data_IF_849038616521
#
_entry.id   IF_849038616521
#
_cell.length_a   1.000
_cell.length_b   1.000
_cell.length_c   1.000
_cell.angle_alpha   90.00
_cell.angle_beta   90.00
_cell.angle_gamma   90.00
#
_symmetry.space_group_name_H-M   'P 1'
#
loop_
_entity.id
_entity.type
_entity.pdbx_description
1 polymer ?
#
# COMPACT_ATOMS: atom_id res chain seq x y z
N UNK A 1 32.02 -7.98 -9.79
CA UNK A 1 30.99 -7.22 -9.31
C UNK A 1 30.38 -6.57 -9.79
N UNK A 2 29.22 -6.55 -10.30
CA UNK A 2 28.40 -5.16 -10.80
C UNK A 2 26.70 -5.51 -10.52
N UNK A 3 26.60 -5.89 -9.47
CA UNK A 3 25.40 -6.81 -9.89
C UNK A 3 24.35 -6.04 -8.71
N UNK A 4 24.20 -5.52 -7.69
CA UNK A 4 23.53 -4.96 -6.92
C UNK A 4 23.24 -3.39 -6.63
N UNK A 5 23.60 -2.90 -7.41
CA UNK A 5 23.83 -1.46 -7.61
C UNK A 5 22.16 -0.94 -8.34
N UNK A 6 22.43 -1.17 -9.36
CA UNK A 6 20.88 -1.04 -10.32
C UNK A 6 19.41 -1.31 -9.40
N UNK A 7 19.90 -2.56 -8.25
CA UNK A 7 18.39 -3.04 -7.62
C UNK A 7 18.52 -1.83 -6.44
N UNK A 8 19.52 -1.39 -5.93
CA UNK A 8 19.26 -0.70 -4.66
C UNK A 8 18.77 0.41 -5.13
N UNK A 9 18.86 1.69 -6.31
CA UNK A 9 18.13 2.94 -6.38
C UNK A 9 17.20 2.75 -6.18
N UNK A 10 16.06 1.57 -6.33
CA UNK A 10 14.43 1.57 -6.58
C UNK A 10 14.42 1.48 -4.95
N UNK A 11 14.78 0.33 -4.47
CA UNK A 11 14.62 0.17 -3.16
C UNK A 11 14.77 0.67 -1.79
N UNK A 12 15.90 1.49 -2.16
CA UNK A 12 16.30 2.32 -1.00
C UNK A 12 15.63 3.76 -1.04
N UNK A 13 15.19 3.94 -2.10
CA UNK A 13 13.96 5.42 -2.62
C UNK A 13 12.58 4.82 -1.81
N UNK A 14 12.06 3.52 -1.81
CA UNK A 14 10.87 3.42 -1.17
C UNK A 14 11.09 2.86 0.27
N UNK A 15 11.98 2.55 0.70
CA UNK A 15 12.66 2.14 2.04
C UNK A 15 12.94 3.35 2.67
N UNK A 16 13.33 4.50 2.03
CA UNK A 16 13.57 6.19 2.71
C UNK A 16 11.85 6.45 3.11
N UNK A 17 11.01 6.13 1.47
CA UNK A 17 9.73 6.94 1.32
C UNK A 17 9.12 6.03 3.21
N UNK A 18 9.50 4.55 2.78
CA UNK A 18 8.13 4.10 4.42
C UNK A 18 8.75 4.59 5.23
N UNK A 19 10.25 4.65 5.62
CA UNK A 19 10.69 5.17 7.15
C UNK A 19 10.03 6.48 7.34
N UNK A 20 10.12 7.42 6.41
CA UNK A 20 9.31 8.53 6.38
C UNK A 20 7.88 8.47 6.91
N UNK A 21 7.05 8.42 6.45
CA UNK A 21 5.73 7.61 6.48
C UNK A 21 5.48 7.26 7.85
N UNK A 22 5.93 6.32 7.87
CA UNK A 22 6.48 5.43 9.45
C UNK A 22 6.33 6.44 10.33
N UNK A 23 7.19 7.41 10.57
CA UNK A 23 8.00 8.28 11.35
C UNK A 23 6.85 9.36 11.44
N UNK A 24 6.29 9.76 10.15
CA UNK A 24 5.02 10.43 10.41
C UNK A 24 3.87 9.84 10.95
N UNK A 25 3.17 8.34 10.45
CA UNK A 25 2.21 7.72 11.48
C UNK A 25 2.27 8.10 13.10
N UNK A 26 3.72 7.62 13.55
CA UNK A 26 3.84 7.89 14.74
C UNK A 26 3.97 8.89 15.24
N UNK A 27 3.74 10.30 15.24
CA UNK A 27 3.67 11.25 14.99
C UNK A 27 2.28 12.08 15.12
N UNK A 28 1.80 11.30 13.65
CA UNK A 28 0.07 11.69 14.24
C UNK A 28 -0.59 11.16 15.09
N UNK A 29 0.15 9.89 15.75
CA UNK A 29 -0.76 9.22 16.84
C UNK A 29 -0.45 10.07 18.30
N UNK A 30 0.42 10.97 18.49
CA UNK A 30 0.10 11.75 19.37
C UNK A 30 -0.39 13.36 18.87
N UNK A 31 -0.15 13.57 17.54
CA UNK A 31 -1.05 14.71 17.11
C UNK A 31 -1.78 14.92 15.80
N UNK A 32 -3.15 14.07 15.91
CA UNK A 32 -3.87 13.72 14.98
C UNK A 32 -4.14 15.08 13.90
N UNK A 33 -3.99 14.35 12.88
CA UNK A 33 -4.25 15.28 11.78
C UNK A 33 -4.71 15.03 10.33
N UNK A 34 -6.01 14.87 10.20
CA UNK A 34 -7.01 14.12 9.04
C UNK A 34 -6.61 14.33 7.76
N UNK A 35 -5.89 15.69 7.98
CA UNK A 35 -5.43 15.99 5.86
C UNK A 35 -4.24 15.30 5.87
N UNK A 36 -3.07 14.97 6.75
CA UNK A 36 -2.21 14.63 6.50
C UNK A 36 -2.10 13.34 6.29
N UNK A 37 -3.00 12.56 7.57
CA UNK A 37 -3.56 10.89 7.63
C UNK A 37 -3.77 10.61 6.04
N UNK A 38 -5.16 11.52 5.49
CA UNK A 38 -5.46 11.15 4.31
C UNK A 38 -3.91 11.20 2.99
N UNK A 39 -3.36 12.32 3.09
CA UNK A 39 -2.09 11.77 2.39
C UNK A 39 -1.28 10.53 2.22
N UNK A 40 -0.87 10.67 3.50
CA UNK A 40 0.15 9.22 4.05
C UNK A 40 -0.73 7.72 3.51
N UNK A 41 -2.09 7.71 3.63
CA UNK A 41 -2.83 6.62 3.11
C UNK A 41 -3.11 6.12 1.73
N UNK A 42 -2.91 8.07 1.14
CA UNK A 42 -3.13 8.04 -0.47
C UNK A 42 -1.85 7.60 -1.22
N UNK A 43 -0.32 8.17 -0.53
CA UNK A 43 0.87 7.73 -0.33
C UNK A 43 1.40 6.03 -0.69
N UNK A 44 0.74 5.47 0.51
CA UNK A 44 0.61 3.89 0.68
C UNK A 44 -0.10 3.21 -0.13
N UNK A 45 -1.52 3.30 -0.90
CA UNK A 45 -2.43 3.09 -1.85
C UNK A 45 -1.04 3.26 -3.30
N UNK A 46 -0.57 4.58 -3.33
CA UNK A 46 -0.19 4.55 -4.52
C UNK A 46 1.11 3.50 -4.82
N UNK A 47 1.38 3.14 -3.73
CA UNK A 47 3.11 2.30 -3.44
C UNK A 47 2.13 0.86 -3.52
N UNK A 48 1.07 0.67 -3.13
CA UNK A 48 0.45 -0.73 -3.39
C UNK A 48 0.00 -0.92 -4.85
N UNK A 49 0.07 -0.26 -5.33
CA UNK A 49 0.17 -0.31 -6.77
C UNK A 49 1.07 -1.01 -7.74
N UNK A 50 1.92 -1.26 -6.73
CA UNK A 50 3.54 -1.48 -7.58
C UNK A 50 3.54 -2.72 -6.65
N UNK A 51 3.58 -4.43 -7.67
CA UNK A 51 3.44 -5.37 -6.44
C UNK A 51 5.17 -5.70 -5.77
N UNK A 52 5.84 -4.81 -6.06
CA UNK A 52 6.93 -5.23 -5.27
C UNK A 52 7.28 -4.13 -4.29
N UNK A 53 6.54 -3.47 -3.81
CA UNK A 53 6.34 -2.53 -3.13
C UNK A 53 5.27 -2.97 -2.02
N UNK A 54 4.08 -3.61 -2.63
CA UNK A 54 3.31 -3.81 -1.87
C UNK A 54 3.35 -5.18 -0.84
N UNK A 55 4.34 -6.46 -1.48
CA UNK A 55 5.60 -7.38 -0.66
C UNK A 55 6.18 -6.90 0.68
N UNK A 56 6.51 -5.15 -0.03
CA UNK A 56 7.38 -4.97 1.46
C UNK A 56 6.76 -3.97 2.37
N UNK A 57 5.38 -3.59 1.91
CA UNK A 57 3.99 -2.79 2.67
C UNK A 57 4.28 -3.76 3.79
N UNK A 58 3.87 -5.26 3.22
CA UNK A 58 3.02 -6.19 4.03
C UNK A 58 4.08 -6.44 5.31
N UNK A 59 5.35 -6.01 5.35
CA UNK A 59 6.28 -5.91 6.48
C UNK A 59 6.72 -4.50 7.32
N UNK A 60 6.17 -3.80 6.06
CA UNK A 60 6.54 -2.44 6.70
C UNK A 60 5.53 -1.15 7.26
N UNK A 61 4.10 -1.68 7.12
CA UNK A 61 2.83 -0.96 7.32
C UNK A 61 2.82 -1.23 8.75
N UNK A 62 2.77 -0.03 9.42
CA UNK A 62 3.15 0.52 11.07
C UNK A 62 1.27 0.15 11.18
N UNK A 63 1.22 -1.18 12.64
CA UNK A 63 -0.08 -1.30 13.22
C UNK A 63 -0.83 -0.49 13.61
N UNK A 64 -0.49 1.00 13.89
CA UNK A 64 -1.25 1.80 14.09
C UNK A 64 -2.80 2.19 12.69
N UNK A 65 -1.83 1.82 11.35
CA UNK A 65 -3.02 1.61 10.18
C UNK A 65 -4.02 0.61 10.20
N UNK A 66 -3.19 -0.86 11.24
CA UNK A 66 -4.46 -2.10 11.19
C UNK A 66 -5.32 -1.74 12.58
N UNK A 67 -4.85 -1.00 13.61
CA UNK A 67 -5.22 -1.08 14.96
C UNK A 67 -6.57 -0.33 15.07
N UNK A 68 -6.85 0.33 14.29
CA UNK A 68 -8.13 1.46 14.34
C UNK A 68 -7.68 2.81 15.58
N UNK A 69 -6.28 3.10 15.63
CA UNK A 69 -5.74 4.22 16.08
C UNK A 69 -6.39 5.32 15.32
N UNK A 70 -6.76 5.22 14.43
CA UNK A 70 -7.06 6.93 13.41
C UNK A 70 -8.50 6.48 13.08
N UNK A 71 -9.13 5.47 13.57
CA UNK A 71 -10.81 4.99 13.20
C UNK A 71 -11.76 6.66 13.39
N UNK A 72 -11.25 7.84 14.55
CA UNK A 72 -11.99 9.02 14.73
C UNK A 72 -11.86 9.77 13.73
N UNK A 73 -10.34 10.50 12.88
CA UNK A 73 -10.76 10.92 11.66
C UNK A 73 -11.09 10.39 10.73
N UNK A 74 -10.63 8.64 10.48
CA UNK A 74 -11.90 7.99 9.60
C UNK A 74 -12.82 7.87 9.51
N UNK A 75 -13.65 8.25 10.26
CA UNK A 75 -14.86 8.95 10.52
C UNK A 75 -15.70 10.01 9.53
N UNK A 76 -14.77 10.54 9.73
CA UNK A 76 -14.79 12.31 9.25
C UNK A 76 -14.83 12.59 7.81
N UNK A 77 -13.71 11.27 7.43
CA UNK A 77 -13.57 11.12 5.75
C UNK A 77 -13.69 9.60 5.05
N UNK A 78 -14.98 9.22 4.71
CA UNK A 78 -15.03 8.16 4.21
C UNK A 78 -14.08 7.31 2.91
N UNK A 79 -13.97 8.86 2.12
CA UNK A 79 -12.98 8.63 1.43
C UNK A 79 -11.59 7.79 1.16
N UNK A 80 -10.95 8.02 2.37
CA UNK A 80 -9.84 8.09 3.20
C UNK A 80 -9.71 6.49 3.82
N UNK A 81 -11.35 6.12 4.61
CA UNK A 81 -11.42 4.94 4.58
C UNK A 81 -11.42 3.92 3.84
N UNK A 82 -12.24 4.34 2.76
CA UNK A 82 -11.95 3.63 1.51
C UNK A 82 -10.81 2.82 1.04
N UNK A 83 -10.17 4.27 1.03
CA UNK A 83 -8.36 4.04 0.30
C UNK A 83 -7.68 2.93 1.40
N UNK A 84 -7.85 3.53 2.94
CA UNK A 84 -7.52 2.49 3.42
C UNK A 84 -7.60 0.78 3.44
N UNK A 85 -9.23 0.44 3.16
CA UNK A 85 -9.64 -0.91 2.75
C UNK A 85 -8.74 -1.05 1.56
N UNK A 86 -8.81 -0.67 0.73
CA UNK A 86 -8.33 -0.99 -0.99
C UNK A 86 -6.54 -1.39 -0.17
N UNK A 87 -6.00 -0.40 0.63
CA UNK A 87 -4.66 -0.42 0.51
C UNK A 87 -4.47 -2.09 1.54
N UNK A 88 -4.99 -2.35 2.64
CA UNK A 88 -5.27 -3.64 3.26
C UNK A 88 -5.45 -4.77 2.61
N UNK A 89 -6.49 -4.67 1.19
CA UNK A 89 -7.06 -5.46 0.32
C UNK A 89 -5.98 -6.06 -0.26
N UNK A 90 -5.29 -5.05 -1.02
CA UNK A 90 -3.87 -5.09 -1.85
C UNK A 90 -2.81 -6.19 -1.44
N UNK A 91 -2.09 -5.56 0.24
CA UNK A 91 -1.41 -5.63 0.94
C UNK A 91 -1.72 -7.33 1.13
N UNK A 92 -3.39 -7.50 1.72
CA UNK A 92 -3.53 -8.82 2.44
C UNK A 92 -3.71 -9.96 1.04
N UNK A 93 -3.69 -9.59 -0.14
CA UNK A 93 -4.64 -10.46 -0.64
C UNK A 93 -3.75 -11.26 -1.43
N UNK A 94 -4.11 -12.64 -2.12
CA UNK A 94 -2.92 -13.49 -2.51
C UNK A 94 -2.16 -12.90 -3.82
N UNK A 95 -1.01 -13.22 -4.13
CA UNK A 95 -0.66 -12.71 -5.16
C UNK A 95 -1.13 -13.57 -6.36
N UNK A 96 -2.63 -12.64 -6.79
CA UNK A 96 -2.36 -12.77 -7.96
C UNK A 96 -1.43 -12.58 -9.12
N UNK A 97 -1.02 -13.73 -9.49
CA UNK A 97 0.23 -13.57 -10.55
C UNK A 97 -1.03 -13.27 -11.91
N UNK A 98 -1.08 -12.58 -12.31
CA UNK A 98 -0.62 -12.31 -13.74
C UNK A 98 -1.20 -13.57 -14.42
N UNK A 99 -2.60 -13.88 -14.64
CA UNK A 99 -3.66 -14.64 -15.97
C UNK A 99 -4.33 -14.28 -15.39
N UNK A 100 -5.23 -13.57 -16.63
CA UNK A 100 -6.37 -13.85 -17.12
C UNK A 100 -6.19 -12.81 -18.31
N UNK A 101 -5.38 -13.93 -19.62
CA UNK A 101 -5.98 -15.30 -19.62
C UNK A 101 -7.39 -15.48 -20.09
N UNK A 102 -8.17 -14.60 -21.14
CA UNK A 102 -9.06 -14.51 -22.04
C UNK A 102 -8.94 -15.55 -22.74
N UNK A 103 -8.60 -16.51 -22.96
CA UNK A 103 -8.93 -17.60 -23.93
C UNK A 103 -10.32 -18.11 -23.66
N UNK A 104 -11.23 -17.40 -25.02
CA UNK A 104 -12.46 -18.06 -24.96
C UNK A 104 -12.20 -18.75 -26.21
N UNK A 105 -11.79 -20.35 -26.07
CA UNK A 105 -11.95 -21.08 -27.37
C UNK A 105 -13.49 -21.87 -26.81
N UNK A 106 -14.19 -21.33 -27.38
CA UNK A 106 -15.96 -22.21 -27.93
C UNK A 106 -16.51 -21.53 -29.05
N UNK A 107 -16.15 -22.12 -30.11
CA UNK A 107 -16.70 -22.74 -31.14
C UNK A 107 -16.97 -23.40 -32.14
N UNK A 108 -17.28 -24.56 -31.64
CA UNK A 108 -17.58 -25.72 -32.87
C UNK A 108 -18.99 -25.70 -32.92
N UNK A 109 -19.52 -25.34 -34.16
CA UNK A 109 -20.86 -25.79 -35.38
C UNK A 109 -20.14 -25.39 -36.78
N UNK A 110 -20.08 -25.89 -37.52
CA UNK A 110 -20.34 -26.13 -38.88
C UNK A 110 -19.40 -26.88 -40.07
#
# INVERSE_FOLDING_TARGET
>A
MMGLEYICTTAERFFAVGRVLGNMVAALAEQPSSRLLKHIIRCYLRLSDNPRACDALRSCLPDMLRDATFSSCLREDPTTRRWLQQLLHNVQGPRVALQAGASFDHMMVS
#
